data_IF_833097784311
#
_entry.id   IF_833097784311
#
_cell.length_a   1.000
_cell.length_b   1.000
_cell.length_c   1.000
_cell.angle_alpha   90.00
_cell.angle_beta   90.00
_cell.angle_gamma   90.00
#
_symmetry.space_group_name_H-M   'P 1'
#
loop_
_entity.id
_entity.type
_entity.pdbx_description
1 polymer ?
#
# COMPACT_ATOMS: atom_id res chain seq x y z
N UNK A 1 -32.27 -54.49 -16.72
CA UNK A 1 -31.11 -53.68 -17.59
C UNK A 1 -31.03 -52.13 -17.76
N UNK A 2 -30.88 -51.26 -17.07
CA UNK A 2 -30.99 -50.16 -16.95
C UNK A 2 -29.31 -49.32 -17.24
N UNK A 3 -28.90 -48.58 -18.51
CA UNK A 3 -27.51 -48.39 -18.61
C UNK A 3 -27.77 -46.74 -18.13
N UNK A 4 -27.55 -46.36 -17.05
CA UNK A 4 -27.45 -44.91 -16.87
C UNK A 4 -26.00 -44.01 -17.20
N UNK A 5 -26.48 -43.60 -18.17
CA UNK A 5 -25.68 -41.99 -19.02
C UNK A 5 -24.93 -41.35 -17.54
N UNK A 6 -24.03 -41.65 -17.56
CA UNK A 6 -23.32 -39.99 -16.97
C UNK A 6 -23.08 -39.09 -17.28
N UNK A 7 -23.56 -37.96 -16.81
CA UNK A 7 -23.16 -36.66 -17.62
C UNK A 7 -22.06 -36.39 -16.88
N UNK A 8 -21.37 -35.34 -17.93
CA UNK A 8 -20.58 -34.93 -17.62
C UNK A 8 -20.47 -33.39 -17.54
N UNK A 9 -20.51 -33.18 -16.06
CA UNK A 9 -20.40 -31.83 -15.72
C UNK A 9 -19.07 -31.17 -16.14
N UNK A 10 -19.46 -30.10 -16.71
CA UNK A 10 -18.93 -28.90 -17.41
C UNK A 10 -17.75 -28.47 -16.11
N UNK A 11 -16.80 -28.34 -16.18
CA UNK A 11 -15.95 -27.42 -15.41
C UNK A 11 -16.83 -26.02 -15.12
N UNK A 12 -16.49 -25.68 -13.60
CA UNK A 12 -17.00 -24.21 -13.29
C UNK A 12 -16.30 -23.29 -13.75
N UNK A 13 -16.68 -22.00 -14.23
CA UNK A 13 -16.35 -21.10 -15.12
C UNK A 13 -15.23 -20.60 -14.01
N UNK A 14 -13.40 -19.90 -14.69
CA UNK A 14 -13.25 -19.49 -13.45
C UNK A 14 -13.18 -17.64 -12.51
N UNK A 15 -13.83 -18.28 -11.69
CA UNK A 15 -13.91 -16.64 -11.11
C UNK A 15 -12.69 -15.86 -11.21
N UNK A 16 -11.98 -16.15 -11.24
CA UNK A 16 -10.76 -14.99 -11.37
C UNK A 16 -10.75 -13.95 -12.12
N UNK A 17 -11.31 -14.35 -13.39
CA UNK A 17 -10.40 -13.19 -14.47
C UNK A 17 -11.91 -12.18 -14.10
N UNK A 18 -13.03 -12.18 -14.02
CA UNK A 18 -13.85 -11.27 -13.35
C UNK A 18 -13.44 -9.61 -12.63
N UNK A 19 -12.71 -10.50 -11.28
CA UNK A 19 -12.86 -9.30 -10.20
C UNK A 19 -11.33 -8.68 -10.33
N UNK A 20 -10.57 -8.87 -11.56
CA UNK A 20 -9.27 -7.91 -12.07
C UNK A 20 -10.14 -7.01 -13.09
N UNK A 21 -10.72 -7.08 -13.57
CA UNK A 21 -11.95 -6.23 -14.83
C UNK A 21 -12.27 -5.37 -13.75
N UNK A 22 -12.98 -5.18 -12.78
CA UNK A 22 -14.07 -4.80 -12.28
C UNK A 22 -13.03 -3.47 -11.43
N UNK A 23 -11.63 -3.82 -11.24
CA UNK A 23 -10.97 -2.95 -10.40
C UNK A 23 -10.06 -1.49 -11.32
N UNK A 24 -10.66 -1.81 -12.78
CA UNK A 24 -9.95 -0.27 -13.80
C UNK A 24 -11.13 0.48 -13.77
N UNK A 25 -11.43 1.05 -12.79
CA UNK A 25 -12.98 2.37 -13.40
C UNK A 25 -12.22 3.74 -13.11
N UNK A 26 -12.48 3.85 -14.26
CA UNK A 26 -11.77 5.41 -14.52
C UNK A 26 -13.30 6.58 -14.06
N UNK A 27 -12.78 7.27 -13.52
CA UNK A 27 -14.26 8.66 -13.13
C UNK A 27 -14.37 8.90 -14.32
N UNK A 28 -15.92 8.83 -14.88
CA UNK A 28 -16.69 9.86 -15.55
C UNK A 28 -16.46 10.93 -16.01
N UNK A 29 -15.48 11.85 -14.91
CA UNK A 29 -15.06 13.42 -14.78
C UNK A 29 -13.74 13.34 -15.65
N UNK A 30 -13.32 14.15 -15.38
CA UNK A 30 -11.86 15.00 -15.76
C UNK A 30 -11.05 14.23 -14.47
N UNK A 31 -9.94 14.00 -14.67
CA UNK A 31 -8.99 13.54 -13.41
C UNK A 31 -8.09 15.13 -13.60
N UNK A 32 -8.65 15.38 -12.37
CA UNK A 32 -7.88 16.85 -11.86
C UNK A 32 -6.44 16.59 -11.63
N UNK A 33 -5.10 17.16 -11.78
CA UNK A 33 -4.25 17.54 -11.40
C UNK A 33 -4.16 18.08 -9.73
N UNK A 34 -4.89 19.29 -9.66
CA UNK A 34 -5.65 19.91 -8.23
C UNK A 34 -6.97 19.77 -8.37
N UNK A 35 -7.38 20.44 -7.25
CA UNK A 35 -9.05 20.65 -6.66
C UNK A 35 -9.47 21.74 -7.93
N UNK A 36 -10.33 21.23 -8.07
CA UNK A 36 -10.95 22.80 -8.89
C UNK A 36 -10.86 23.95 -8.16
N UNK A 37 -10.54 25.04 -8.42
CA UNK A 37 -10.25 26.24 -8.31
C UNK A 37 -9.41 27.03 -7.05
N UNK A 38 -8.22 25.64 -7.53
CA UNK A 38 -7.48 25.73 -6.39
C UNK A 38 -5.96 26.05 -7.84
N UNK A 39 -5.22 27.04 -6.99
CA UNK A 39 -3.79 27.27 -7.90
C UNK A 39 -2.80 26.21 -8.26
N UNK A 40 -1.55 26.57 -8.87
CA UNK A 40 -0.68 25.68 -9.64
C UNK A 40 -0.14 24.64 -8.11
N UNK A 41 -0.17 25.31 -6.55
CA UNK A 41 0.26 24.59 -5.57
C UNK A 41 -0.72 25.09 -4.20
N UNK A 42 -1.74 24.23 -4.18
CA UNK A 42 -3.02 25.01 -3.57
C UNK A 42 -2.63 24.64 -2.28
N UNK A 43 -1.66 23.07 -1.71
CA UNK A 43 -1.63 22.57 -0.39
C UNK A 43 -0.26 23.70 0.10
N UNK A 44 -0.90 24.26 1.38
CA UNK A 44 -0.11 25.55 2.44
C UNK A 44 0.88 24.30 2.56
N UNK A 45 2.11 24.63 2.65
CA UNK A 45 3.34 24.10 3.37
C UNK A 45 3.44 23.77 4.93
N UNK A 46 4.08 23.26 5.42
CA UNK A 46 3.65 22.65 7.03
C UNK A 46 4.75 23.80 7.96
N UNK A 47 5.30 24.88 7.18
CA UNK A 47 6.06 25.91 7.38
C UNK A 47 5.19 27.14 8.44
N UNK A 48 3.98 26.91 7.33
CA UNK A 48 2.28 27.61 7.99
C UNK A 48 1.22 26.66 8.63
N UNK A 49 1.60 26.18 9.77
CA UNK A 49 1.40 24.92 10.69
C UNK A 49 -0.41 25.01 10.82
N UNK A 50 -0.86 26.37 10.63
CA UNK A 50 -2.37 26.34 10.99
C UNK A 50 -3.35 26.08 9.99
N UNK A 51 -2.57 26.98 8.46
CA UNK A 51 -3.16 26.96 7.09
C UNK A 51 -2.75 25.14 6.83
N UNK A 52 -1.46 24.78 7.07
CA UNK A 52 -1.57 23.33 6.79
C UNK A 52 -2.63 22.38 6.96
N UNK A 53 -2.86 22.58 8.94
CA UNK A 53 -3.85 21.60 9.11
C UNK A 53 -5.24 21.87 8.73
N UNK A 54 -5.90 22.72 8.66
CA UNK A 54 -7.10 23.93 7.94
C UNK A 54 -7.54 22.79 6.76
N UNK A 55 -6.44 23.12 5.89
CA UNK A 55 -6.39 22.38 4.54
C UNK A 55 -6.68 20.61 4.42
N UNK A 56 -5.66 20.09 5.72
CA UNK A 56 -5.78 18.60 5.54
C UNK A 56 -7.14 18.15 6.49
N UNK A 57 -7.75 19.22 7.39
CA UNK A 57 -8.74 18.83 7.74
C UNK A 57 -9.85 19.11 6.99
N UNK A 58 -9.82 20.03 6.25
CA UNK A 58 -10.98 20.35 5.30
C UNK A 58 -11.36 19.26 4.02
N UNK A 59 -9.90 19.09 3.33
CA UNK A 59 -9.44 18.23 2.00
C UNK A 59 -9.37 17.08 2.24
N UNK A 60 -8.92 16.56 2.94
CA UNK A 60 -8.15 14.97 3.75
C UNK A 60 -7.15 14.60 3.44
N UNK A 61 -6.41 15.35 2.45
CA UNK A 61 -4.67 15.24 2.21
C UNK A 61 -3.81 16.66 2.50
N UNK A 62 -2.56 16.17 2.32
CA UNK A 62 -1.85 17.23 1.90
C UNK A 62 -0.32 17.10 1.07
N UNK A 63 -0.03 17.96 0.09
CA UNK A 63 1.07 17.40 -0.55
C UNK A 63 2.16 18.31 -0.36
N UNK A 64 3.36 18.01 0.13
CA UNK A 64 4.41 18.39 -0.08
C UNK A 64 5.78 18.25 -0.74
N UNK A 65 6.09 19.21 -1.62
CA UNK A 65 6.87 19.36 -2.54
C UNK A 65 8.61 18.99 -1.86
N UNK A 66 9.39 18.11 -2.88
CA UNK A 66 10.56 18.41 -2.33
C UNK A 66 10.77 17.76 -1.10
N UNK A 67 9.74 17.24 -0.48
CA UNK A 67 10.05 16.62 1.04
C UNK A 67 11.22 15.77 1.75
N UNK A 68 11.25 14.82 0.12
CA UNK A 68 12.36 13.76 0.83
C UNK A 68 13.46 14.18 -0.29
N UNK A 69 15.10 14.37 0.12
CA UNK A 69 16.11 14.57 -0.47
C UNK A 69 16.04 13.49 -2.12
N UNK A 70 16.08 14.03 -3.05
CA UNK A 70 16.35 12.58 -4.57
C UNK A 70 17.29 11.77 -4.38
N UNK A 71 18.27 12.14 -3.97
CA UNK A 71 19.33 10.94 -3.51
C UNK A 71 19.14 10.20 -2.69
N UNK A 72 17.85 9.85 -1.51
CA UNK A 72 17.73 8.79 -0.66
C UNK A 72 16.44 8.36 -1.26
N UNK A 73 15.42 8.56 -2.43
CA UNK A 73 14.78 7.92 -3.11
C UNK A 73 15.48 7.02 -4.19
N UNK A 74 16.58 7.51 -4.88
CA UNK A 74 17.58 6.89 -5.46
C UNK A 74 18.64 5.52 -4.89
N UNK A 75 19.48 5.94 -3.67
CA UNK A 75 19.40 5.29 -2.74
C UNK A 75 17.93 3.84 -3.18
N UNK A 76 17.31 4.29 -2.35
CA UNK A 76 15.99 3.23 -2.09
C UNK A 76 16.26 2.53 -3.43
N UNK A 77 15.71 3.11 -4.78
CA UNK A 77 15.64 2.13 -6.02
C UNK A 77 16.93 1.49 -6.26
N UNK A 78 18.18 1.91 -5.78
CA UNK A 78 19.12 1.34 -6.01
C UNK A 78 19.55 -0.20 -5.37
N UNK A 79 19.54 0.09 -4.01
CA UNK A 79 19.07 -0.82 -3.09
C UNK A 79 18.12 -1.95 -3.21
N UNK A 80 16.88 -1.81 -3.57
CA UNK A 80 15.85 -2.70 -4.17
C UNK A 80 15.88 -3.12 -5.52
N UNK A 81 16.99 -2.85 -6.52
CA UNK A 81 17.16 -3.03 -7.86
C UNK A 81 18.56 -4.32 -7.20
N UNK A 82 19.63 -3.69 -6.59
CA UNK A 82 20.50 -4.65 -6.46
C UNK A 82 20.10 -5.91 -5.46
N UNK A 83 19.11 -5.89 -4.03
CA UNK A 83 19.15 -6.70 -3.50
C UNK A 83 17.47 -7.55 -3.84
N UNK A 84 16.48 -7.20 -4.26
CA UNK A 84 15.33 -7.95 -4.11
C UNK A 84 14.83 -7.73 -5.77
N UNK A 85 14.78 -7.24 -6.53
CA UNK A 85 14.84 -7.45 -7.92
C UNK A 85 15.98 -8.44 -8.61
N UNK A 86 16.25 -8.71 -8.29
CA UNK A 86 17.11 -9.71 -8.57
C UNK A 86 17.07 -11.09 -7.89
N UNK A 87 16.45 -10.95 -6.71
CA UNK A 87 16.03 -12.02 -5.90
C UNK A 87 14.77 -12.57 -6.23
N UNK A 88 14.57 -13.69 -7.41
CA UNK A 88 13.89 -14.49 -8.15
C UNK A 88 13.01 -15.87 -6.81
N UNK A 89 13.94 -15.97 -5.57
CA UNK A 89 14.05 -17.03 -5.56
C UNK A 89 13.38 -16.51 -3.62
N UNK A 90 12.83 -14.99 -3.83
CA UNK A 90 13.01 -14.59 -2.23
C UNK A 90 11.22 -14.85 -2.02
N UNK A 91 10.69 -15.34 -1.01
CA UNK A 91 9.20 -14.94 -0.77
C UNK A 91 8.68 -13.83 -0.08
N UNK A 92 7.71 -13.03 -0.52
CA UNK A 92 7.31 -11.75 -0.60
C UNK A 92 5.69 -11.88 0.43
N UNK A 93 4.99 -11.16 1.49
CA UNK A 93 4.01 -11.03 1.67
C UNK A 93 2.69 -10.44 0.52
N UNK A 94 1.95 -11.16 0.44
CA UNK A 94 1.18 -10.27 -0.50
C UNK A 94 0.16 -9.67 0.14
N UNK A 95 -0.47 -8.07 -0.26
CA UNK A 95 -1.09 -7.10 0.76
C UNK A 95 -2.72 -8.05 0.61
N UNK A 96 -2.95 -8.31 -0.59
CA UNK A 96 -4.43 -8.98 -0.79
C UNK A 96 -4.70 -10.52 -0.44
N UNK A 97 -3.91 -11.14 0.10
CA UNK A 97 -3.82 -12.51 0.57
C UNK A 97 -3.70 -12.81 1.56
N UNK A 98 -2.22 -12.41 2.23
CA UNK A 98 -1.63 -12.17 2.88
C UNK A 98 -0.84 -13.71 3.03
N UNK A 99 -0.76 -14.10 1.81
CA UNK A 99 0.10 -15.23 1.67
C UNK A 99 1.54 -15.08 1.22
N UNK A 100 2.55 -15.74 1.15
CA UNK A 100 3.52 -15.47 1.04
C UNK A 100 4.16 -16.54 -0.87
N UNK A 101 4.23 -15.21 -1.58
CA UNK A 101 4.61 -15.97 -3.03
C UNK A 101 5.78 -15.31 -3.67
N UNK A 102 6.09 -15.87 -4.42
CA UNK A 102 7.45 -15.30 -5.08
C UNK A 102 7.04 -13.67 -5.91
N UNK A 103 7.78 -13.47 -6.74
CA UNK A 103 7.73 -12.08 -7.39
C UNK A 103 6.47 -12.36 -8.36
N UNK A 104 5.91 -11.50 -8.86
CA UNK A 104 5.01 -11.35 -9.98
C UNK A 104 5.83 -10.40 -10.68
N UNK A 105 5.32 -10.14 -12.17
CA UNK A 105 5.74 -8.91 -12.94
C UNK A 105 4.87 -8.79 -13.59
N UNK A 106 4.71 -7.15 -14.36
CA UNK A 106 3.83 -6.31 -15.03
C UNK A 106 4.31 -6.65 -16.31
N UNK A 107 3.89 -6.61 -17.03
CA UNK A 107 4.46 -6.66 -18.85
C UNK A 107 5.60 -5.91 -19.05
N UNK A 108 5.79 -4.78 -18.42
CA UNK A 108 6.39 -3.67 -18.70
C UNK A 108 8.24 -4.03 -17.80
N UNK A 109 7.86 -5.73 -17.37
CA UNK A 109 9.09 -6.09 -16.12
C UNK A 109 8.99 -5.64 -14.67
N UNK A 110 8.06 -4.48 -14.06
CA UNK A 110 8.22 -4.12 -13.05
C UNK A 110 7.41 -5.50 -12.12
N UNK A 111 8.04 -5.17 -10.60
CA UNK A 111 7.65 -6.19 -10.11
C UNK A 111 5.73 -5.78 -9.74
N UNK A 112 4.94 -6.67 -9.48
CA UNK A 112 3.30 -6.32 -9.86
C UNK A 112 3.00 -6.07 -8.78
N UNK A 113 3.19 -6.35 -7.29
CA UNK A 113 2.83 -6.42 -6.01
C UNK A 113 3.81 -5.61 -4.97
N UNK A 114 3.50 -4.66 -4.57
CA UNK A 114 4.23 -4.37 -3.39
C UNK A 114 4.79 -5.03 -2.50
N UNK A 115 5.98 -4.82 -1.84
CA UNK A 115 6.56 -5.24 -1.06
C UNK A 115 5.99 -4.73 0.51
N UNK A 116 5.90 -5.62 1.34
CA UNK A 116 5.09 -5.00 2.07
C UNK A 116 6.22 -5.28 3.50
N UNK A 117 5.86 -4.55 4.51
CA UNK A 117 6.49 -4.31 6.03
C UNK A 117 8.05 -4.42 5.48
N UNK A 118 8.33 -2.96 5.14
CA UNK A 118 10.38 -3.09 4.67
C UNK A 118 11.01 -3.73 6.01
N UNK A 119 10.45 -3.19 7.16
CA UNK A 119 11.17 -3.11 8.90
C UNK A 119 11.07 -4.91 9.14
N UNK A 120 10.54 -5.83 8.26
CA UNK A 120 10.14 -7.48 8.61
C UNK A 120 10.83 -8.04 7.50
N UNK A 121 11.51 -7.22 6.58
CA UNK A 121 12.69 -7.80 5.72
C UNK A 121 13.86 -8.56 5.80
N UNK A 122 14.34 -9.61 5.35
CA UNK A 122 15.25 -10.31 5.48
C UNK A 122 16.68 -9.88 5.61
N UNK A 123 17.14 -9.88 7.06
CA UNK A 123 17.88 -8.89 7.70
C UNK A 123 19.61 -8.86 6.70
N UNK A 124 19.91 -9.97 6.46
CA UNK A 124 21.25 -10.00 5.63
C UNK A 124 21.11 -9.68 3.94
N UNK A 125 19.87 -10.45 3.45
CA UNK A 125 19.61 -10.46 2.19
C UNK A 125 19.20 -9.38 1.22
N UNK A 126 18.01 -8.48 2.14
CA UNK A 126 17.95 -6.80 1.73
C UNK A 126 17.81 -6.42 2.55
N UNK A 127 19.38 -6.50 3.79
CA UNK A 127 19.65 -5.19 4.33
C UNK A 127 19.78 -3.27 4.41
N UNK A 128 20.13 -3.54 2.68
CA UNK A 128 20.62 -2.21 2.63
C UNK A 128 19.00 -1.50 1.49
N UNK A 129 18.34 -2.06 1.46
CA UNK A 129 17.35 -1.74 0.78
C UNK A 129 16.49 -1.67 1.65
N UNK A 130 16.08 -2.54 3.21
CA UNK A 130 15.35 -2.29 4.12
C UNK A 130 15.88 -0.92 4.91
N UNK A 131 17.49 -1.00 4.91
CA UNK A 131 17.96 0.52 5.47
C UNK A 131 16.98 1.70 4.65
N UNK A 132 17.45 1.23 3.10
CA UNK A 132 17.29 3.02 2.59
C UNK A 132 15.71 3.57 2.38
N UNK A 133 14.79 2.30 2.46
CA UNK A 133 13.64 1.88 2.45
C UNK A 133 13.37 2.75 4.09
N UNK A 134 13.42 2.22 5.21
CA UNK A 134 13.28 2.86 6.45
C UNK A 134 13.53 4.69 6.41
N UNK A 135 15.22 4.58 6.28
CA UNK A 135 15.53 6.06 6.05
C UNK A 135 14.46 7.00 5.22
N UNK A 136 14.20 6.52 4.11
CA UNK A 136 13.10 7.52 3.39
C UNK A 136 11.94 7.35 4.23
N UNK A 137 11.22 6.56 4.48
CA UNK A 137 10.09 7.01 5.38
C UNK A 137 10.28 7.04 6.97
N UNK A 138 11.25 7.02 7.46
CA UNK A 138 11.79 7.82 8.78
C UNK A 138 12.05 8.96 8.80
N UNK A 139 12.18 9.56 7.61
CA UNK A 139 12.53 11.34 7.35
C UNK A 139 11.88 12.37 8.41
N UNK A 140 13.22 13.10 8.86
CA UNK A 140 12.41 14.18 10.00
C UNK A 140 11.53 14.99 8.86
N UNK A 141 11.42 14.80 7.51
CA UNK A 141 10.45 15.91 7.02
C UNK A 141 9.39 15.16 7.43
N UNK A 142 8.82 13.99 7.32
CA UNK A 142 8.08 13.12 7.36
C UNK A 142 7.18 13.69 8.86
N UNK A 143 8.56 13.70 9.51
CA UNK A 143 7.78 13.27 11.36
C UNK A 143 7.38 14.53 11.50
N UNK A 144 8.16 15.92 11.28
CA UNK A 144 7.66 17.20 11.66
C UNK A 144 6.38 17.33 10.99
N UNK A 145 5.87 16.91 9.28
CA UNK A 145 4.47 16.94 9.13
C UNK A 145 3.56 16.77 9.53
N UNK A 146 3.68 15.26 10.25
CA UNK A 146 3.01 14.33 10.76
C UNK A 146 2.86 15.08 12.37
N UNK A 147 3.65 15.49 13.07
CA UNK A 147 3.68 16.49 14.37
C UNK A 147 2.86 17.57 13.94
N UNK A 148 3.00 18.34 12.84
CA UNK A 148 1.88 19.10 12.91
C UNK A 148 0.90 19.15 12.24
N UNK A 149 0.53 17.97 11.62
CA UNK A 149 -0.87 17.44 11.72
C UNK A 149 -1.79 17.03 13.15
N UNK A 150 -0.67 16.35 13.64
CA UNK A 150 -1.54 15.32 15.01
C UNK A 150 -0.94 16.20 16.58
N UNK A 151 -0.42 17.12 16.47
CA UNK A 151 -0.01 17.61 17.58
C UNK A 151 1.05 17.10 18.68
N UNK A 152 1.80 15.38 17.72
CA UNK A 152 2.92 14.79 18.52
C UNK A 152 3.56 14.53 17.73
N UNK A 153 4.39 13.19 18.02
CA UNK A 153 5.34 12.46 17.49
C UNK A 153 4.27 11.36 16.99
N UNK A 154 4.22 10.49 16.26
CA UNK A 154 3.83 9.62 15.35
C UNK A 154 4.81 7.91 14.99
N UNK A 155 4.15 7.34 15.44
CA UNK A 155 5.09 5.52 14.87
C UNK A 155 4.16 5.34 14.07
N UNK A 156 5.31 4.25 12.62
CA UNK A 156 5.39 3.58 11.69
C UNK A 156 4.59 2.51 12.03
N UNK A 157 3.43 2.24 11.37
CA UNK A 157 2.71 1.18 11.67
C UNK A 157 2.81 0.29 10.40
N UNK A 158 2.77 0.58 9.26
CA UNK A 158 2.90 -0.11 8.04
C UNK A 158 3.68 0.47 6.95
N UNK A 159 4.62 -0.15 6.55
CA UNK A 159 5.11 0.25 5.42
C UNK A 159 4.99 -0.41 3.97
N UNK A 160 5.03 0.15 2.75
CA UNK A 160 4.89 -0.88 1.75
C UNK A 160 6.24 -0.43 0.35
N UNK A 161 6.61 -0.62 -0.71
CA UNK A 161 7.28 -0.12 -1.51
C UNK A 161 6.78 -0.32 -2.96
N UNK A 162 6.58 0.59 -3.82
CA UNK A 162 5.71 0.09 -5.56
C UNK A 162 7.14 -0.03 -6.48
N UNK A 163 7.25 -0.65 -7.41
CA UNK A 163 7.91 -0.47 -8.41
C UNK A 163 7.15 -0.20 -9.90
N UNK A 164 6.09 -1.16 -9.55
CA UNK A 164 5.73 -0.72 -10.76
C UNK A 164 3.86 -0.75 -10.02
N UNK A 165 2.74 -0.65 -11.00
CA UNK A 165 1.59 -0.51 -10.73
C UNK A 165 0.95 -1.65 -10.71
N UNK A 166 0.88 -2.16 -10.00
CA UNK A 166 -0.72 -2.79 -9.59
C UNK A 166 -1.79 -2.45 -9.28
N UNK A 167 -2.98 -2.00 -10.68
CA UNK A 167 -3.87 -0.94 -9.98
C UNK A 167 -4.82 -1.38 -8.66
N UNK A 168 -4.41 -0.43 -7.81
CA UNK A 168 -5.00 -0.08 -6.08
C UNK A 168 -6.42 0.04 -6.49
N UNK A 169 -8.04 -1.08 -6.41
CA UNK A 169 -8.57 -0.18 -6.28
C UNK A 169 -9.40 0.95 -5.20
N UNK A 170 -10.18 1.78 -5.33
CA UNK A 170 -10.66 2.87 -4.56
C UNK A 170 -10.94 2.18 -3.26
N UNK A 171 -10.30 2.59 -2.58
CA UNK A 171 -10.62 2.05 -0.67
C UNK A 171 -10.30 3.08 0.15
N UNK A 172 -11.42 3.10 1.65
CA UNK A 172 -10.38 3.82 2.83
C UNK A 172 -9.18 2.49 3.78
N UNK A 173 -8.26 3.46 3.63
CA UNK A 173 -6.92 2.69 4.52
C UNK A 173 -7.87 2.24 6.09
N UNK A 174 -8.67 2.78 6.62
CA UNK A 174 -9.33 2.73 8.25
C UNK A 174 -10.64 1.89 8.55
N UNK A 175 -10.53 1.08 7.28
CA UNK A 175 -11.33 0.12 6.90
C UNK A 175 -10.40 -1.45 7.19
N UNK A 176 -9.48 -1.19 6.76
CA UNK A 176 -7.80 -2.32 7.39
C UNK A 176 -7.50 -2.29 8.29
N UNK A 177 -7.23 -0.84 8.18
CA UNK A 177 -6.03 -1.00 9.88
C UNK A 177 -6.35 0.88 9.95
N UNK A 178 -6.24 1.31 11.28
CA UNK A 178 -6.45 2.28 11.91
C UNK A 178 -5.77 2.52 13.63
N UNK A 179 -6.20 4.33 14.04
CA UNK A 179 -5.81 3.67 15.41
C UNK A 179 -6.89 3.34 15.94
N UNK A 180 -7.13 4.08 17.16
CA UNK A 180 -8.31 3.58 18.16
C UNK A 180 -9.32 3.75 17.87
N UNK A 181 -9.17 5.26 17.42
CA UNK A 181 -10.24 6.78 17.11
C UNK A 181 -10.15 6.36 15.25
N UNK A 182 -11.33 5.95 15.10
CA UNK A 182 -11.58 5.65 13.03
C UNK A 182 -11.36 7.22 12.27
N UNK A 183 -10.11 7.16 11.50
CA UNK A 183 -9.62 8.43 10.74
C UNK A 183 -8.68 9.24 11.27
N UNK A 184 -7.68 8.79 12.17
CA UNK A 184 -6.62 9.41 12.75
C UNK A 184 -5.47 8.60 12.18
N UNK A 185 -5.57 7.67 11.74
CA UNK A 185 -4.35 6.76 11.18
C UNK A 185 -3.68 7.98 9.78
N UNK A 186 -2.67 8.49 9.26
CA UNK A 186 -2.30 9.25 8.40
C UNK A 186 -1.58 8.01 7.57
N UNK A 187 -1.96 8.03 6.13
CA UNK A 187 -1.15 7.61 5.26
C UNK A 187 -0.25 8.40 4.88
N UNK A 188 1.20 7.82 4.00
CA UNK A 188 1.96 8.33 3.53
C UNK A 188 2.56 7.85 2.36
N UNK A 189 2.72 8.83 1.25
CA UNK A 189 3.28 8.09 0.04
C UNK A 189 4.48 9.24 -0.44
N UNK A 190 5.43 8.53 -1.01
CA UNK A 190 6.55 8.91 -1.55
C UNK A 190 6.68 8.90 -2.28
N UNK A 191 6.71 9.75 -3.93
CA UNK A 191 7.43 9.61 -4.84
C UNK A 191 8.49 9.33 -4.96
N UNK A 192 9.02 8.04 -5.31
CA UNK A 192 11.01 7.66 -5.63
C UNK A 192 11.25 8.22 -6.74
N UNK A 193 10.24 8.62 -8.12
CA UNK A 193 10.77 8.85 -8.57
C UNK A 193 10.22 9.93 -9.48
N UNK A 194 9.89 10.97 -10.61
CA UNK A 194 8.89 11.67 -11.12
C UNK A 194 7.66 10.22 -12.14
N UNK A 195 6.86 10.82 -11.73
CA UNK A 195 5.38 9.41 -11.78
C UNK A 195 5.23 10.15 -12.89
N UNK A 196 5.27 9.55 -14.64
CA UNK A 196 4.81 9.84 -15.17
C UNK A 196 2.88 9.42 -15.42
N UNK A 197 2.74 10.44 -16.37
CA UNK A 197 1.23 10.42 -16.43
C UNK A 197 0.27 8.72 -16.86
N UNK A 198 1.01 8.26 -17.80
CA UNK A 198 0.79 6.73 -18.14
C UNK A 198 1.27 5.74 -16.90
N UNK A 199 1.80 5.85 -16.13
CA UNK A 199 2.43 4.81 -15.29
C UNK A 199 1.02 4.77 -13.79
N UNK A 200 -0.02 5.34 -14.51
CA UNK A 200 -1.04 4.94 -13.24
C UNK A 200 -1.15 5.61 -12.08
N UNK A 201 -1.30 6.88 -12.40
CA UNK A 201 -1.05 7.73 -11.26
C UNK A 201 -1.70 7.44 -9.45
N UNK A 202 -1.31 7.90 -8.58
CA UNK A 202 -2.03 7.62 -7.33
C UNK A 202 -3.20 8.85 -7.62
N UNK A 203 -4.79 8.62 -7.24
CA UNK A 203 -5.52 9.17 -7.13
C UNK A 203 -6.06 9.21 -5.25
N UNK A 204 -6.60 10.44 -5.19
CA UNK A 204 -7.31 10.91 -4.15
C UNK A 204 -9.06 11.82 -4.30
N UNK A 205 -9.81 10.93 -3.62
CA UNK A 205 -10.83 12.09 -3.54
C UNK A 205 -11.07 13.00 -2.68
N UNK A 206 -10.83 14.15 -2.47
CA UNK A 206 -10.42 15.41 -1.35
C UNK A 206 -12.17 15.31 -0.89
N UNK A 207 -12.30 15.56 0.48
CA UNK A 207 -13.42 15.85 1.20
C UNK A 207 -14.15 14.20 1.22
N UNK A 208 -13.58 12.89 0.91
CA UNK A 208 -14.43 12.08 1.13
C UNK A 208 -14.54 11.58 2.32
N UNK A 209 -13.35 11.53 3.42
CA UNK A 209 -13.45 11.22 5.03
C UNK A 209 -14.62 11.98 5.48
N UNK A 210 -15.48 12.90 4.69
CA UNK A 210 -16.60 13.38 5.82
C UNK A 210 -17.76 13.08 4.73
N UNK A 211 -17.74 11.99 3.49
CA UNK A 211 -18.74 11.56 3.07
C UNK A 211 -19.25 10.29 4.02
N UNK A 212 -20.58 9.47 3.89
CA UNK A 212 -20.55 8.04 3.61
C UNK A 212 -20.73 7.26 2.51
N UNK A 213 -20.12 6.34 1.71
CA UNK A 213 -20.37 5.65 0.57
C UNK A 213 -21.45 4.75 1.01
N UNK A 214 -22.63 4.58 0.58
CA UNK A 214 -23.78 3.81 0.84
C UNK A 214 -23.45 2.28 0.55
N UNK A 215 -23.95 1.33 1.42
CA UNK A 215 -23.12 0.32 1.56
C UNK A 215 -22.18 0.47 1.85
N UNK A 216 -20.75 0.83 2.01
CA UNK A 216 -19.61 0.78 2.84
C UNK A 216 -19.39 -0.46 3.52
N UNK A 217 -20.15 -0.68 4.11
CA UNK A 217 -19.88 -1.96 5.79
C UNK A 217 -20.09 -2.86 5.31
N UNK A 218 -19.14 -3.96 6.15
CA UNK A 218 -18.50 -5.25 5.58
C UNK A 218 -17.13 -5.50 5.82
N UNK A 219 -16.85 -6.30 4.47
CA UNK A 219 -15.59 -6.96 4.49
C UNK A 219 -14.96 -6.30 2.95
N UNK A 220 -14.31 -5.45 3.26
CA UNK A 220 -13.45 -4.35 2.62
C UNK A 220 -12.49 -5.34 1.35
N UNK A 221 -12.45 -6.42 1.67
CA UNK A 221 -12.26 -7.04 0.55
C UNK A 221 -13.15 -8.14 -0.38
N UNK A 222 -14.08 -7.49 -0.33
CA UNK A 222 -15.36 -8.52 -0.87
C UNK A 222 -15.49 -7.55 -2.24
N UNK A 223 -15.74 -8.75 -3.60
CA UNK A 223 -15.90 -8.02 -4.39
C UNK A 223 -17.26 -7.13 -4.60
N UNK A 224 -18.07 -6.95 -4.10
CA UNK A 224 -19.26 -6.34 -3.30
C UNK A 224 -19.11 -4.54 -3.01
N UNK A 225 -17.97 -4.40 -1.98
CA UNK A 225 -17.32 -3.80 -1.48
C UNK A 225 -16.33 -2.37 -2.44
N UNK A 226 -15.59 -3.36 -3.30
CA UNK A 226 -14.97 -3.07 -4.13
C UNK A 226 -15.61 -2.64 -5.40
N UNK A 227 -16.59 -3.19 -5.84
CA UNK A 227 -17.63 -2.74 -6.90
C UNK A 227 -18.40 -1.25 -6.34
N UNK A 228 -19.01 -1.10 -4.98
CA UNK A 228 -19.76 0.21 -4.32
C UNK A 228 -18.53 1.27 -4.46
N UNK A 229 -17.28 1.03 -4.04
CA UNK A 229 -16.20 1.53 -3.85
C UNK A 229 -15.88 2.29 -5.80
N UNK A 230 -15.79 1.83 -6.42
CA UNK A 230 -15.31 2.04 -7.67
C UNK A 230 -16.82 2.71 -8.44
N UNK A 231 -18.00 2.68 -8.08
CA UNK A 231 -19.29 3.56 -8.77
C UNK A 231 -19.29 4.34 -8.24
N UNK A 232 -18.63 4.71 -6.43
CA UNK A 232 -19.16 5.94 -6.14
C UNK A 232 -17.45 7.01 -6.81
N UNK A 233 -16.54 6.44 -7.16
CA UNK A 233 -15.47 6.96 -8.02
C UNK A 233 -15.68 7.58 -8.72
N UNK A 234 -16.54 6.81 -9.58
CA UNK A 234 -17.01 6.58 -10.98
C UNK A 234 -17.79 7.64 -11.18
N UNK A 235 -19.29 8.04 -10.36
CA UNK A 235 -20.39 8.79 -10.57
C UNK A 235 -20.83 9.36 -9.68
N UNK A 236 -20.24 9.52 -8.58
CA UNK A 236 -19.94 10.24 -7.09
C UNK A 236 -20.03 11.67 -7.59
N UNK A 237 -20.04 12.30 -6.43
CA UNK A 237 -20.38 13.98 -6.21
C UNK A 237 -18.83 15.05 -6.48
N UNK A 238 -17.98 13.86 -5.49
CA UNK A 238 -16.80 14.56 -5.71
C UNK A 238 -15.55 14.41 -6.85
N UNK A 239 -14.66 15.18 -7.05
CA UNK A 239 -13.50 15.32 -7.81
C UNK A 239 -12.84 14.34 -7.54
N UNK A 240 -12.08 13.83 -8.94
CA UNK A 240 -11.22 13.01 -8.60
C UNK A 240 -9.96 13.24 -8.83
N UNK A 241 -8.84 13.71 -7.75
CA UNK A 241 -7.82 14.53 -7.82
C UNK A 241 -6.36 13.51 -7.71
N UNK A 242 -5.79 13.59 -9.37
CA UNK A 242 -4.46 12.48 -9.38
C UNK A 242 -3.51 13.22 -9.38
N UNK A 243 -2.63 14.06 -8.30
CA UNK A 243 -1.36 14.89 -8.41
C UNK A 243 -0.61 14.67 -9.41
N UNK A 244 0.36 15.25 -10.04
CA UNK A 244 1.60 15.23 -10.65
C UNK A 244 2.52 15.40 -9.26
N UNK A 245 3.23 14.07 -9.60
CA UNK A 245 3.96 14.07 -8.06
C UNK A 245 5.36 13.87 -8.76
N UNK A 246 6.64 14.52 -8.21
CA UNK A 246 8.38 14.69 -8.63
C UNK A 246 9.04 13.24 -7.82
N UNK A 247 10.03 13.28 -8.29
CA UNK A 247 10.83 12.65 -7.13
C UNK A 247 11.13 13.16 -5.49
N UNK A 248 10.79 12.90 -4.68
CA UNK A 248 11.19 13.47 -3.33
C UNK A 248 9.87 14.43 -2.85
N UNK A 249 8.72 14.27 -3.60
CA UNK A 249 6.99 14.75 -3.32
C UNK A 249 6.38 13.33 -2.16
N UNK A 250 5.92 14.43 -0.86
CA UNK A 250 4.85 13.59 -0.13
C UNK A 250 3.76 13.95 -0.54
N UNK A 251 2.95 12.89 -0.47
CA UNK A 251 1.96 12.85 -0.34
C UNK A 251 1.20 11.93 1.01
N UNK A 252 -0.09 12.90 1.93
CA UNK A 252 -0.18 12.52 2.83
C UNK A 252 -1.59 12.43 3.12
N UNK A 253 -2.70 11.53 3.71
CA UNK A 253 -3.92 11.64 3.58
C UNK A 253 -4.68 11.00 4.88
N UNK A 254 -5.51 11.20 5.34
CA UNK A 254 -6.50 10.67 6.78
C UNK A 254 -6.92 8.75 6.11
N UNK A 255 -6.77 8.43 6.98
CA UNK A 255 -7.48 6.88 6.63
C UNK A 255 -8.69 6.79 6.16
N UNK A 256 -9.46 7.77 6.24
CA UNK A 256 -10.96 7.39 6.04
C UNK A 256 -11.10 8.33 4.46
N UNK A 257 -9.64 8.57 4.09
CA UNK A 257 -10.09 9.38 2.44
C UNK A 257 -10.22 8.02 1.59
N UNK A 258 -10.94 8.25 0.74
CA UNK A 258 -11.22 7.42 -0.52
C UNK A 258 -9.63 7.62 -1.72
N UNK A 259 -9.38 6.44 -1.78
CA UNK A 259 -7.89 6.71 -2.75
C UNK A 259 -7.62 5.56 -3.52
N UNK A 260 -6.80 5.53 -4.59
CA UNK A 260 -6.57 4.40 -5.01
C UNK A 260 -5.46 4.87 -6.50
N UNK A 261 -5.36 3.70 -7.48
CA UNK A 261 -4.39 4.33 -8.28
C UNK A 261 -5.34 4.26 -9.74
N UNK A 262 -4.78 5.39 -11.01
CA UNK A 262 -5.39 5.25 -12.14
C UNK A 262 -4.94 3.76 -12.53
N UNK A 263 -5.25 3.26 -13.65
CA UNK A 263 -5.27 2.22 -14.44
C UNK A 263 -3.45 2.86 -15.46
N UNK A 264 -3.14 2.00 -15.50
CA UNK A 264 -1.35 2.42 -16.43
C UNK A 264 -1.73 2.24 -17.78
N UNK A 265 -1.46 3.35 -18.76
CA UNK A 265 -1.77 3.26 -20.07
C UNK A 265 -0.70 2.76 -20.96
N UNK A 266 0.65 3.30 -20.36
CA UNK A 266 2.11 2.90 -20.52
C UNK A 266 2.60 1.78 -19.68
N UNK A 267 2.19 0.50 -19.60
CA UNK A 267 3.32 -0.80 -19.30
C UNK A 267 5.20 0.10 -18.92
N UNK A 268 5.66 0.53 -20.19
CA UNK A 268 6.72 0.81 -20.00
C UNK A 268 7.19 2.14 -18.81
N UNK A 269 6.17 2.23 -17.71
CA UNK A 269 6.32 3.45 -16.91
C UNK A 269 6.25 2.77 -15.44
N UNK A 270 7.57 2.86 -15.32
CA UNK A 270 7.17 2.28 -13.40
C UNK A 270 6.25 3.81 -12.65
N UNK A 271 5.78 3.36 -11.48
CA UNK A 271 5.38 4.10 -10.60
C UNK A 271 5.85 3.76 -9.19
N UNK A 272 7.25 3.86 -9.08
CA UNK A 272 7.96 3.65 -8.14
C UNK A 272 7.78 4.40 -6.50
N UNK A 273 7.84 4.17 -5.44
CA UNK A 273 7.14 4.71 -4.20
C UNK A 273 7.73 4.19 -3.53
N UNK A 274 7.38 4.89 -1.73
CA UNK A 274 7.39 4.68 -0.80
C UNK A 274 6.45 4.71 0.08
N UNK A 275 5.28 3.64 0.55
CA UNK A 275 4.37 3.88 1.76
C UNK A 275 4.69 3.92 2.88
N UNK A 276 4.17 4.74 3.82
CA UNK A 276 3.42 3.86 5.21
C UNK A 276 2.38 4.58 5.71
N UNK A 277 2.04 4.05 6.40
CA UNK A 277 1.28 4.80 8.01
C UNK A 277 1.76 4.52 8.90
N UNK A 278 0.82 6.00 9.82
CA UNK A 278 1.34 6.54 10.66
C UNK A 278 0.36 6.84 11.99
N UNK A 279 0.41 6.14 13.21
CA UNK A 279 -0.59 6.79 14.33
C UNK A 279 0.10 7.34 15.19
N UNK A 280 -0.32 8.61 15.65
CA UNK A 280 -0.11 8.98 16.84
C UNK A 280 0.45 8.39 18.02
N UNK A 281 1.95 8.98 18.96
CA UNK A 281 2.10 7.71 19.74
C UNK A 281 1.30 7.68 21.13
N UNK A 282 0.07 8.51 21.17
CA UNK A 282 -0.64 8.30 22.54
C UNK A 282 -1.79 7.68 22.25
N UNK A 283 -1.98 7.37 20.90
CA UNK A 283 -3.02 6.13 20.41
C UNK A 283 -2.63 4.93 19.90
N UNK A 284 -3.25 3.65 20.76
CA UNK A 284 -3.12 2.68 20.10
C UNK A 284 -3.33 2.39 18.60
N UNK A 285 -2.40 1.57 18.04
CA UNK A 285 -2.70 0.71 16.82
C UNK A 285 -4.14 0.05 16.47
N UNK A 286 -4.82 -0.02 15.84
CA UNK A 286 -5.89 -1.61 15.57
C UNK A 286 -6.19 -1.83 14.07
N UNK A 287 -6.41 -2.95 14.10
CA UNK A 287 -6.21 -4.11 13.09
C UNK A 287 -7.58 -4.47 12.53
N UNK A 288 -8.43 -3.87 11.66
CA UNK A 288 -10.02 -4.10 11.43
C UNK A 288 -10.10 -5.49 10.88
N UNK A 289 -9.13 -5.94 10.13
CA UNK A 289 -9.15 -7.49 9.24
C UNK A 289 -8.42 -8.29 9.97
N UNK A 290 -7.55 -8.21 10.71
CA UNK A 290 -6.78 -9.44 11.74
C UNK A 290 -7.25 -9.42 12.84
N UNK A 291 -7.01 -10.25 14.13
CA UNK A 291 -6.94 -10.40 15.43
C UNK A 291 -5.75 -9.69 15.85
N UNK A 292 -5.45 -8.60 16.79
CA UNK A 292 -4.48 -8.15 17.21
C UNK A 292 -3.53 -8.91 17.78
N UNK A 293 -1.98 -9.15 17.49
CA UNK A 293 -1.00 -9.52 17.57
C UNK A 293 -0.27 -8.81 18.46
N UNK A 294 0.69 -9.31 19.79
CA UNK A 294 1.56 -8.09 20.55
C UNK A 294 2.44 -7.68 19.25
N UNK A 295 1.62 -6.20 19.44
CA UNK A 295 3.04 -5.34 18.51
C UNK A 295 4.54 -5.24 19.49
N UNK A 296 5.43 -5.63 18.31
CA UNK A 296 6.95 -5.28 18.89
C UNK A 296 7.60 -4.15 17.85
N UNK A 297 8.12 -3.20 18.51
CA UNK A 297 8.78 -2.36 17.48
C UNK A 297 10.44 -2.38 17.81
N UNK A 298 10.89 -1.38 16.69
CA UNK A 298 12.37 -0.97 16.42
C UNK A 298 12.14 0.06 16.51
N UNK A 299 13.34 0.63 17.06
CA UNK A 299 13.43 2.27 16.60
C UNK A 299 14.34 2.95 15.30
N UNK A 300 14.43 3.09 14.50
CA UNK A 300 14.68 3.95 13.87
C UNK A 300 14.73 5.56 13.66
N UNK A 301 15.66 6.22 12.94
CA UNK A 301 15.99 7.81 13.23
C UNK A 301 15.19 8.19 14.06
N UNK A 302 14.91 7.53 15.12
CA UNK A 302 14.00 8.27 16.32
C UNK A 302 12.91 8.07 16.07
N UNK A 303 12.39 7.54 15.08
CA UNK A 303 10.84 7.07 14.81
C UNK A 303 10.89 5.76 15.33
N UNK A 304 9.72 5.57 15.72
CA UNK A 304 9.47 4.17 16.62
C UNK A 304 8.60 3.43 15.11
N UNK A 305 8.86 2.19 14.86
CA UNK A 305 8.60 1.44 13.92
C UNK A 305 7.91 0.19 14.06
N UNK A 306 6.63 -0.01 14.32
CA UNK A 306 6.10 -1.02 14.32
C UNK A 306 6.27 -2.47 13.86
N UNK A 307 7.03 -3.58 14.18
CA UNK A 307 6.98 -4.94 13.49
C UNK A 307 5.73 -5.76 13.53
N UNK A 308 5.43 -6.14 12.56
CA UNK A 308 4.72 -7.25 11.97
C UNK A 308 5.02 -8.48 12.44
N UNK A 309 4.79 -9.21 13.80
CA UNK A 309 5.22 -10.42 14.19
C UNK A 309 4.02 -11.38 13.79
N UNK A 310 4.43 -11.67 12.38
CA UNK A 310 3.48 -12.68 11.82
C UNK A 310 3.45 -14.02 12.81
N UNK A 311 2.15 -14.56 13.80
CA UNK A 311 2.45 -15.91 14.44
C UNK A 311 3.83 -15.80 15.59
N UNK A 312 3.25 -15.42 16.74
CA UNK A 312 4.23 -15.62 18.19
C UNK A 312 4.86 -16.86 18.49
N UNK A 313 4.50 -17.83 17.67
CA UNK A 313 5.08 -19.40 17.94
C UNK A 313 6.88 -19.67 17.58
N UNK A 314 7.41 -20.52 18.57
CA UNK A 314 8.78 -20.59 17.88
C UNK A 314 8.74 -21.51 16.63
N UNK A 315 7.91 -22.23 16.18
CA UNK A 315 7.78 -22.89 15.10
C UNK A 315 7.60 -21.85 13.49
N UNK A 316 6.56 -20.38 13.69
CA UNK A 316 5.95 -19.76 12.95
C UNK A 316 7.63 -18.89 12.58
N UNK A 317 7.96 -18.08 13.69
CA UNK A 317 9.38 -18.10 13.67
C UNK A 317 10.68 -18.35 12.82
N UNK A 318 10.81 -19.88 13.29
CA UNK A 318 11.59 -20.45 12.73
C UNK A 318 11.45 -20.49 11.17
N UNK A 319 9.88 -21.02 11.06
CA UNK A 319 9.16 -21.16 9.25
C UNK A 319 9.62 -19.80 8.21
N UNK A 320 9.23 -18.29 9.31
CA UNK A 320 9.48 -16.99 8.63
C UNK A 320 11.29 -16.95 8.61
N UNK A 321 11.90 -17.59 9.39
CA UNK A 321 13.52 -16.71 9.03
C UNK A 321 14.04 -18.00 7.66
N UNK A 322 13.56 -19.21 8.16
CA UNK A 322 13.96 -19.93 6.95
C UNK A 322 13.69 -19.63 5.97
N UNK A 323 12.24 -19.40 5.47
CA UNK A 323 11.78 -18.68 4.51
C UNK A 323 12.86 -17.30 4.22
N UNK A 324 12.76 -16.61 4.35
CA UNK A 324 13.45 -15.56 4.43
C UNK A 324 14.98 -15.47 4.08
N UNK A 325 15.25 -15.81 4.99
CA UNK A 325 17.21 -16.19 4.92
C UNK A 325 17.66 -17.50 3.92
N UNK A 326 16.76 -18.75 3.81
CA UNK A 326 17.01 -19.57 2.88
C UNK A 326 15.81 -19.83 2.24
N UNK A 327 15.71 -19.20 1.27
CA UNK A 327 14.31 -19.59 0.16
C UNK A 327 14.05 -20.88 -0.79
N UNK A 328 15.96 -21.05 -1.11
CA UNK A 328 15.67 -22.10 -1.79
C UNK A 328 15.16 -23.51 -1.07
N UNK A 329 16.12 -23.42 0.06
CA UNK A 329 15.85 -24.52 1.22
C UNK A 329 13.96 -24.64 1.71
N UNK A 330 13.44 -23.64 1.89
CA UNK A 330 12.05 -23.76 1.92
C UNK A 330 11.24 -23.89 0.78
N UNK A 331 11.36 -23.71 -0.38
CA UNK A 331 10.55 -23.69 -1.49
C UNK A 331 10.83 -25.29 -1.49
N UNK A 332 11.34 -25.86 -1.72
CA UNK A 332 12.34 -27.63 -1.96
C UNK A 332 11.25 -28.08 -0.99
N UNK A 333 10.88 -27.71 0.90
CA UNK A 333 10.27 -28.70 1.61
C UNK A 333 9.18 -28.41 1.37
N UNK A 334 8.68 -26.63 0.90
CA UNK A 334 7.35 -26.69 0.38
C UNK A 334 6.59 -27.79 -0.43
N UNK A 335 7.65 -28.15 -1.84
CA UNK A 335 7.29 -28.35 -2.59
C UNK A 335 6.80 -30.42 -2.45
N UNK A 336 7.69 -30.71 -1.47
CA UNK A 336 8.15 -32.26 -1.06
C UNK A 336 6.48 -32.35 -0.18
N UNK A 337 6.25 -31.29 1.03
CA UNK A 337 4.96 -31.09 1.60
C UNK A 337 3.82 -31.18 1.06
N UNK A 338 3.73 -30.43 -0.54
CA UNK A 338 2.34 -30.23 -1.42
C UNK A 338 2.37 -31.74 -1.89
N UNK A 339 3.32 -32.22 -2.73
CA UNK A 339 3.77 -33.74 -3.31
C UNK A 339 2.99 -34.62 -1.93
N UNK A 340 3.81 -34.76 -0.69
CA UNK A 340 2.73 -35.73 0.35
C UNK A 340 1.62 -35.54 0.18
N UNK A 341 1.06 -34.93 0.00
CA UNK A 341 -0.56 -34.37 0.41
C UNK A 341 -1.82 -35.39 -0.28
N UNK A 342 -2.11 -36.21 -0.57
CA UNK A 342 -2.88 -37.17 -1.10
C UNK A 342 -3.98 -36.32 -1.58
N UNK A 343 -3.95 -36.14 -2.47
CA UNK A 343 -5.15 -35.60 -3.29
C UNK A 343 -6.23 -34.19 -3.08
N UNK A 344 -5.76 -33.16 -3.38
CA UNK A 344 -6.50 -32.26 -3.64
C UNK A 344 -7.27 -32.06 -4.92
#
# INVERSE_FOLDING_TARGET
>A
MQTQHREGGAPAPDTRSGADDMIRVLPRRTVLEQPAGCGDDPCPPPSRPQEFRDWFEREGYVLVRGAIPPRLCQAGIDAFRAEVLGDRLGFFERHVSGKFERHQYTPGGYMKYPIMNLQDLASRRHAGFRRAGLTVLTHPAIQRALTVLTGEAARCVHTMYFDGNQVTWAHRDGHYIDSRNDGEMIGVWVAAEDIHPDAGRFFILPRSHRMRVPGEEGDPNSAQYKARMADFVRDGPLDCVAPVLRQGDLLMWKSMVIHGSLPTTDERWSRRSFTAHYVPLSHPYKWNVRSAQSARSLRFNRVEVMLHAVDGTRVARLRNHVRSEWPRAYGAARALWQGLRPGA
#
